data_IF_648661042418
#
_entry.id   IF_648661042418
#
_cell.length_a   1.000
_cell.length_b   1.000
_cell.length_c   1.000
_cell.angle_alpha   90.00
_cell.angle_beta   90.00
_cell.angle_gamma   90.00
#
_symmetry.space_group_name_H-M   'P 1'
#
loop_
_entity.id
_entity.type
_entity.pdbx_description
1 polymer ?
#
# COMPACT_ATOMS: atom_id res chain seq x y z
N UNK A 1 3.61 6.99 27.74
CA UNK A 1 4.79 6.37 26.87
C UNK A 1 5.56 4.84 27.17
N UNK A 2 5.00 4.36 26.96
CA UNK A 2 6.12 2.79 27.22
C UNK A 2 6.99 2.05 26.34
N UNK A 3 8.06 1.72 26.95
CA UNK A 3 9.17 1.83 25.60
C UNK A 3 10.51 1.57 26.29
N UNK A 4 11.70 1.04 24.98
CA UNK A 4 12.78 0.90 25.81
C UNK A 4 13.59 1.88 26.41
N UNK A 5 14.57 1.78 27.03
CA UNK A 5 15.14 3.58 27.25
C UNK A 5 16.84 3.45 26.40
N UNK A 6 16.71 4.18 25.98
CA UNK A 6 18.46 4.50 25.09
C UNK A 6 19.35 4.68 26.61
N UNK A 7 20.71 4.71 26.26
CA UNK A 7 21.94 5.18 27.51
C UNK A 7 21.68 6.49 27.79
N UNK A 8 20.50 7.69 26.62
CA UNK A 8 20.57 9.29 27.22
C UNK A 8 19.21 9.07 27.72
N UNK A 9 18.78 7.99 28.22
CA UNK A 9 17.18 8.42 28.93
C UNK A 9 16.22 8.56 27.57
N UNK A 10 16.86 8.25 26.69
CA UNK A 10 15.45 8.66 25.48
C UNK A 10 14.87 7.38 25.03
N UNK A 11 13.49 7.27 24.96
CA UNK A 11 12.15 6.41 24.46
C UNK A 11 12.37 6.07 23.07
N UNK A 12 13.19 4.58 22.85
CA UNK A 12 13.75 3.95 21.60
C UNK A 12 11.89 3.18 21.05
N UNK A 13 12.10 4.03 19.46
CA UNK A 13 10.34 3.41 18.98
C UNK A 13 10.51 1.84 18.59
N UNK A 14 9.44 1.35 18.95
CA UNK A 14 9.04 0.23 18.40
C UNK A 14 9.52 -0.08 16.77
N UNK A 15 10.27 -0.65 16.63
CA UNK A 15 10.16 -1.20 14.93
C UNK A 15 8.98 -1.57 14.33
N UNK A 16 8.17 -2.40 14.98
CA UNK A 16 6.43 -2.68 14.63
C UNK A 16 5.48 -1.64 15.41
N UNK A 17 4.40 -1.27 14.63
CA UNK A 17 3.31 -0.80 15.90
C UNK A 17 2.92 -1.83 16.42
N UNK A 18 2.10 -1.05 17.75
CA UNK A 18 2.04 -2.21 18.54
C UNK A 18 0.48 -2.90 17.87
N UNK A 19 0.48 -4.21 18.04
CA UNK A 19 -0.49 -4.93 17.74
C UNK A 19 -2.06 -4.32 18.63
N UNK A 20 -2.95 -4.15 18.01
CA UNK A 20 -4.47 -3.83 18.61
C UNK A 20 -4.74 -5.07 19.27
N UNK A 21 -5.89 -4.81 20.45
CA UNK A 21 -6.70 -5.59 20.54
C UNK A 21 -7.81 -5.93 19.85
N UNK A 22 -8.18 -7.18 19.60
CA UNK A 22 -9.75 -7.56 18.61
C UNK A 22 -10.94 -7.08 19.17
N UNK A 23 -10.99 -6.37 20.62
CA UNK A 23 -11.79 -5.47 21.07
C UNK A 23 -11.25 -4.31 21.87
N UNK A 24 -11.95 -2.98 21.77
CA UNK A 24 -11.30 -1.76 22.47
C UNK A 24 -11.38 -0.87 22.39
N UNK A 25 -11.07 0.19 22.68
CA UNK A 25 -11.65 1.52 21.83
C UNK A 25 -11.33 2.06 20.88
N UNK A 26 -11.50 3.41 20.32
CA UNK A 26 -11.24 3.37 19.18
C UNK A 26 -9.37 3.84 18.85
N UNK A 27 -8.75 3.73 18.02
CA UNK A 27 -7.80 3.66 18.03
C UNK A 27 -7.30 4.39 16.69
N UNK A 28 -6.15 5.44 16.82
CA UNK A 28 -6.05 6.52 16.02
C UNK A 28 -4.43 6.46 15.53
N UNK A 29 -4.06 6.50 14.37
CA UNK A 29 -2.59 6.64 13.62
C UNK A 29 -2.35 8.00 13.64
N UNK A 30 -1.52 8.18 14.04
CA UNK A 30 -0.91 9.73 13.77
C UNK A 30 0.67 9.74 13.29
N UNK A 31 1.45 10.80 12.48
CA UNK A 31 2.74 10.81 12.13
C UNK A 31 3.00 12.18 12.82
N UNK A 32 3.82 11.93 13.41
CA UNK A 32 4.91 13.00 14.22
C UNK A 32 6.15 13.34 13.74
N UNK A 33 6.62 14.13 12.70
CA UNK A 33 7.43 14.55 12.00
C UNK A 33 8.09 15.73 12.66
N UNK A 34 9.24 15.60 12.76
CA UNK A 34 10.21 16.64 13.63
C UNK A 34 10.76 17.92 12.00
N UNK A 35 10.48 18.51 11.46
CA UNK A 35 10.84 19.01 10.57
C UNK A 35 11.30 20.58 10.73
N UNK A 36 12.29 21.10 10.69
CA UNK A 36 13.27 22.27 10.38
C UNK A 36 13.10 22.50 12.27
N UNK A 37 13.35 21.60 12.88
CA UNK A 37 13.31 21.80 14.60
C UNK A 37 11.95 21.76 15.26
N UNK A 38 10.48 21.49 14.61
CA UNK A 38 9.67 21.92 15.01
C UNK A 38 8.67 20.39 14.47
N UNK A 39 7.73 20.07 15.55
CA UNK A 39 6.84 18.76 15.18
C UNK A 39 5.94 19.41 14.69
N UNK A 40 5.60 18.03 13.93
CA UNK A 40 3.95 18.13 12.99
C UNK A 40 3.15 16.90 13.21
N UNK A 41 2.32 17.33 13.47
CA UNK A 41 1.31 16.00 14.17
C UNK A 41 0.12 15.52 13.32
N UNK A 42 -0.11 14.23 12.59
CA UNK A 42 -0.85 14.22 11.69
C UNK A 42 -1.74 12.89 11.55
N UNK A 43 -2.67 12.82 11.09
CA UNK A 43 -3.94 11.56 11.38
C UNK A 43 -4.61 11.44 10.14
N UNK A 44 -5.09 10.34 9.83
CA UNK A 44 -5.44 10.54 8.05
C UNK A 44 -6.90 10.78 8.35
N UNK A 45 -7.34 11.28 9.73
CA UNK A 45 -9.42 11.29 9.99
C UNK A 45 -8.65 12.14 11.47
N UNK A 46 -9.60 13.07 10.90
CA UNK A 46 -10.11 14.44 12.12
C UNK A 46 -11.11 13.61 12.92
N UNK A 47 -11.59 12.92 12.86
CA UNK A 47 -12.72 11.84 13.72
C UNK A 47 -12.19 11.16 14.61
N UNK A 48 -11.63 11.47 15.93
CA UNK A 48 -12.06 10.75 16.82
C UNK A 48 -12.15 11.27 18.33
N UNK A 49 -12.63 10.29 18.97
CA UNK A 49 -12.88 10.09 20.55
C UNK A 49 -11.82 10.79 21.71
N UNK A 50 -12.54 11.79 22.73
CA UNK A 50 -11.33 12.17 23.61
C UNK A 50 -10.43 10.76 24.08
N UNK A 51 -11.32 9.62 24.28
CA UNK A 51 -10.89 8.39 24.98
C UNK A 51 -10.39 7.73 24.25
N UNK A 52 -9.51 8.06 23.15
CA UNK A 52 -8.90 7.05 22.16
C UNK A 52 -7.51 6.87 22.87
N UNK A 53 -6.52 5.94 22.31
CA UNK A 53 -5.52 5.35 22.01
C UNK A 53 -4.93 5.66 20.47
N UNK A 54 -3.87 6.18 20.40
CA UNK A 54 -2.96 7.12 19.47
C UNK A 54 -1.99 6.01 18.91
N UNK A 55 -1.85 5.52 18.72
CA UNK A 55 -0.24 5.10 17.73
C UNK A 55 0.57 6.07 16.58
N UNK A 56 1.53 6.33 17.08
CA UNK A 56 2.25 7.35 16.74
C UNK A 56 3.71 6.90 15.84
N UNK A 57 3.21 7.00 14.75
CA UNK A 57 4.93 7.07 13.85
C UNK A 57 5.97 7.96 14.08
N UNK A 58 7.01 8.19 14.61
CA UNK A 58 7.78 9.12 15.35
C UNK A 58 8.82 8.98 13.39
N UNK A 59 8.79 10.38 13.23
CA UNK A 59 9.82 10.75 12.04
C UNK A 59 10.48 11.56 12.71
N UNK A 60 11.76 11.28 12.23
CA UNK A 60 12.68 13.04 11.84
C UNK A 60 12.75 13.30 10.46
N UNK A 61 12.83 14.56 9.79
CA UNK A 61 13.40 15.24 8.88
C UNK A 61 12.97 14.12 7.65
N UNK A 62 11.60 13.23 7.47
CA UNK A 62 11.26 12.55 6.60
C UNK A 62 11.25 11.24 7.15
N UNK A 63 12.50 11.04 7.71
CA UNK A 63 12.99 9.70 8.14
C UNK A 63 12.10 8.58 9.62
N UNK A 64 11.43 7.58 9.44
CA UNK A 64 10.66 6.95 10.07
C UNK A 64 12.04 6.48 11.16
N UNK A 65 11.93 6.37 12.61
CA UNK A 65 12.29 6.32 13.36
C UNK A 65 11.91 4.81 14.26
N UNK A 66 10.31 5.29 14.49
CA UNK A 66 9.54 3.85 14.88
C UNK A 66 8.09 4.50 15.11
N UNK A 67 7.33 3.49 16.20
CA UNK A 67 6.24 3.44 16.58
C UNK A 67 6.40 3.75 18.35
N UNK A 68 5.50 4.47 19.00
CA UNK A 68 5.15 4.76 20.26
C UNK A 68 3.60 4.82 20.23
N UNK A 69 3.07 4.61 21.58
CA UNK A 69 1.72 4.63 21.69
C UNK A 69 1.37 5.79 23.39
N UNK A 70 0.45 6.53 22.92
CA UNK A 70 -0.26 7.47 23.71
C UNK A 70 -1.39 6.95 24.15
N UNK A 71 -1.87 7.17 25.61
CA UNK A 71 -3.32 7.35 25.98
C UNK A 71 -4.11 8.81 25.47
N UNK A 72 -4.95 8.90 24.47
CA UNK A 72 -5.88 10.12 24.61
C UNK A 72 -5.45 10.37 23.10
N UNK A 73 -6.11 11.60 22.63
CA UNK A 73 -5.81 12.09 20.78
C UNK A 73 -4.35 12.66 20.67
N UNK A 74 -4.17 12.73 19.29
CA UNK A 74 -2.92 13.06 18.81
C UNK A 74 -2.68 14.75 19.56
N UNK A 75 -2.84 15.62 19.94
CA UNK A 75 -2.91 16.64 20.03
C UNK A 75 -1.92 17.16 21.31
N UNK A 76 -2.35 15.47 22.33
CA UNK A 76 -1.90 15.27 23.57
C UNK A 76 -0.04 15.28 23.50
N UNK A 77 0.71 14.90 21.89
CA UNK A 77 1.46 15.22 21.60
C UNK A 77 2.22 16.10 21.91
N UNK A 78 1.62 16.98 21.67
CA UNK A 78 1.63 18.88 21.10
C UNK A 78 2.56 19.43 22.69
N UNK A 79 1.64 19.15 23.25
CA UNK A 79 1.67 19.81 24.76
C UNK A 79 2.83 19.12 25.68
N UNK A 80 2.88 17.25 25.50
CA UNK A 80 3.74 16.77 26.54
C UNK A 80 4.95 16.94 26.33
N UNK A 81 5.47 17.33 25.37
CA UNK A 81 7.42 17.49 25.18
C UNK A 81 7.82 16.41 25.41
N UNK A 82 6.98 14.92 25.01
CA UNK A 82 7.17 13.43 24.80
C UNK A 82 8.00 13.08 23.66
N UNK A 83 7.70 14.08 22.50
CA UNK A 83 7.76 13.40 21.29
C UNK A 83 9.99 14.26 21.30
N UNK A 84 10.27 15.13 22.28
CA UNK A 84 11.75 15.27 22.25
C UNK A 84 12.53 14.15 22.73
N UNK A 85 11.79 13.44 23.78
CA UNK A 85 12.23 12.43 24.48
C UNK A 85 12.59 11.05 23.55
N UNK A 86 12.03 11.03 22.56
CA UNK A 86 12.52 9.94 21.44
C UNK A 86 13.32 9.82 20.90
N UNK A 87 14.48 8.69 20.67
CA UNK A 87 15.33 8.78 20.08
C UNK A 87 14.99 9.23 18.47
N UNK A 88 16.19 10.35 17.75
CA UNK A 88 15.88 10.13 16.42
C UNK A 88 16.21 8.91 15.76
N UNK A 89 15.51 8.98 14.15
CA UNK A 89 16.03 7.83 13.71
C UNK A 89 17.64 7.50 13.24
N UNK A 90 18.23 6.32 13.72
CA UNK A 90 19.15 6.14 13.31
C UNK A 90 19.66 6.12 11.64
N UNK A 91 19.16 6.29 10.92
CA UNK A 91 19.19 6.73 9.51
C UNK A 91 18.74 8.06 8.76
N UNK A 92 20.00 8.44 7.85
CA UNK A 92 19.95 9.54 7.31
C UNK A 92 18.68 10.08 6.65
N UNK A 93 18.34 11.19 6.20
CA UNK A 93 17.45 11.78 5.36
C UNK A 93 18.32 11.38 4.25
N UNK A 94 17.41 10.80 3.21
CA UNK A 94 18.25 10.89 1.71
C UNK A 94 17.79 12.12 1.31
N UNK A 95 19.29 12.84 0.21
CA UNK A 95 19.41 14.13 -0.72
C UNK A 95 18.14 14.29 -1.03
N UNK A 96 17.64 15.92 -0.57
CA UNK A 96 16.31 16.16 -1.13
C UNK A 96 16.57 16.70 -2.92
N UNK A 97 16.68 16.16 -3.98
CA UNK A 97 16.35 16.88 -5.14
C UNK A 97 14.52 17.12 -5.14
N UNK A 98 14.60 17.40 -6.10
CA UNK A 98 12.86 17.49 -6.86
C UNK A 98 12.44 16.77 -7.75
N UNK A 99 11.54 15.99 -7.88
CA UNK A 99 11.05 14.68 -8.88
C UNK A 99 10.47 15.57 -9.07
N UNK A 100 9.51 14.48 -10.40
CA UNK A 100 8.68 14.73 -11.18
C UNK A 100 7.68 13.72 -11.37
N UNK A 101 6.76 13.46 -10.18
CA UNK A 101 5.48 12.69 -9.43
C UNK A 101 4.69 12.98 -10.45
N UNK A 102 4.04 11.81 -11.57
CA UNK A 102 2.49 11.58 -11.47
C UNK A 102 1.79 10.62 -10.08
N UNK A 103 1.19 11.09 -9.74
CA UNK A 103 -0.09 10.15 -9.20
C UNK A 103 -0.81 9.76 -9.64
N UNK A 104 -1.30 8.46 -9.95
CA UNK A 104 -2.68 7.86 -10.61
C UNK A 104 -3.77 7.38 -9.50
N UNK A 105 -5.12 8.08 -9.44
CA UNK A 105 -5.91 7.54 -8.41
C UNK A 105 -6.99 6.90 -8.92
N UNK A 106 -7.38 5.51 -9.06
CA UNK A 106 -8.72 4.76 -9.61
C UNK A 106 -9.80 5.08 -8.84
N UNK A 107 -11.33 5.34 -9.46
CA UNK A 107 -12.42 5.37 -8.50
C UNK A 107 -13.33 5.01 -9.29
N UNK A 108 -14.62 4.64 -8.84
CA UNK A 108 -15.76 4.07 -9.39
C UNK A 108 -16.74 5.39 -8.83
N UNK A 109 -16.91 6.42 -9.68
CA UNK A 109 -17.68 7.25 -8.88
C UNK A 109 -17.99 7.58 -7.51
N UNK A 110 -16.67 7.83 -6.48
CA UNK A 110 -16.93 7.74 -5.10
C UNK A 110 -16.82 9.31 -4.92
N UNK A 111 -17.16 10.08 -5.52
CA UNK A 111 -16.70 11.58 -5.14
C UNK A 111 -16.36 11.94 -4.32
N UNK A 112 -16.56 11.79 -3.16
CA UNK A 112 -16.47 12.22 -1.61
C UNK A 112 -14.77 11.99 -1.59
N UNK A 113 -14.55 10.69 -1.53
CA UNK A 113 -13.40 10.15 -0.98
C UNK A 113 -12.68 10.56 -1.93
N UNK A 114 -12.65 10.25 -3.28
CA UNK A 114 -11.30 10.67 -4.41
C UNK A 114 -11.56 12.18 -4.26
N UNK A 115 -12.32 13.23 -3.76
CA UNK A 115 -11.90 14.35 -3.47
C UNK A 115 -11.09 14.46 -2.42
N UNK A 116 -11.46 13.83 -1.53
CA UNK A 116 -9.99 14.04 -0.31
C UNK A 116 -8.83 13.70 -0.79
N UNK A 117 -8.75 12.23 -1.40
CA UNK A 117 -7.59 11.77 -1.74
C UNK A 117 -6.84 12.71 -2.99
N UNK A 118 -7.68 13.00 -3.56
CA UNK A 118 -6.92 14.12 -4.87
C UNK A 118 -6.52 15.55 -3.85
N UNK A 119 -7.26 15.96 -2.89
CA UNK A 119 -6.50 17.24 -1.76
C UNK A 119 -5.02 16.69 -1.16
N UNK A 120 -5.01 15.45 -0.72
CA UNK A 120 -3.69 14.71 0.17
C UNK A 120 -2.92 14.45 -1.01
N UNK A 121 -2.75 14.48 -1.80
CA UNK A 121 -1.87 14.27 -3.13
C UNK A 121 -1.56 15.46 -3.49
N UNK A 122 -2.44 16.97 -3.30
CA UNK A 122 -1.89 18.10 -4.33
C UNK A 122 -0.97 18.55 -3.45
N UNK A 123 -1.68 17.95 -1.92
CA UNK A 123 -0.36 18.51 -0.94
C UNK A 123 0.88 18.25 -0.69
N UNK A 124 0.62 16.99 -1.38
CA UNK A 124 2.58 15.84 -0.92
C UNK A 124 3.54 16.71 -1.93
N UNK A 125 4.35 16.41 -1.24
CA UNK A 125 5.62 17.37 -1.80
C UNK A 125 5.87 16.18 -3.40
N UNK A 126 6.74 16.82 -4.57
CA UNK A 126 6.93 16.18 -5.79
C UNK A 126 6.49 15.67 -6.28
N UNK A 127 4.70 15.95 -6.19
CA UNK A 127 4.07 15.72 -7.29
C UNK A 127 3.57 17.16 -8.28
N UNK A 128 3.78 16.55 -9.50
CA UNK A 128 3.76 17.56 -10.57
C UNK A 128 2.31 17.25 -11.26
N UNK A 129 1.92 15.94 -10.91
CA UNK A 129 0.26 15.38 -11.89
C UNK A 129 -0.27 14.82 -10.93
N UNK A 130 -1.40 14.97 -10.96
CA UNK A 130 -2.71 13.89 -10.31
C UNK A 130 -3.74 13.22 -11.82
N UNK A 131 -3.50 11.99 -11.56
CA UNK A 131 -4.55 11.72 -12.64
C UNK A 131 -5.94 10.92 -11.81
N UNK A 132 -6.94 11.47 -12.01
CA UNK A 132 -8.07 10.77 -11.11
C UNK A 132 -8.78 9.95 -12.66
N UNK A 133 -9.16 8.70 -12.36
CA UNK A 133 -9.35 7.87 -13.31
C UNK A 133 -10.93 7.37 -13.16
N UNK A 134 -11.39 7.61 -13.79
CA UNK A 134 -13.13 7.10 -13.52
C UNK A 134 -13.03 5.69 -14.06
N UNK A 135 -13.15 4.85 -13.52
CA UNK A 135 -13.40 3.68 -14.11
C UNK A 135 -15.04 3.09 -13.64
N UNK A 136 -15.80 3.71 -13.40
CA UNK A 136 -17.42 3.36 -13.96
C UNK A 136 -18.17 4.70 -14.81
N UNK A 137 -17.77 4.80 -15.93
CA UNK A 137 -17.93 6.35 -16.67
C UNK A 137 -19.09 5.96 -17.05
N UNK A 138 -20.41 6.77 -16.91
CA UNK A 138 -21.27 6.86 -17.81
C UNK A 138 -21.45 7.37 -19.01
N UNK A 139 -21.73 6.47 -19.99
CA UNK A 139 -21.78 6.68 -21.78
C UNK A 139 -20.06 7.50 -22.27
N UNK A 140 -19.46 6.99 -21.49
CA UNK A 140 -17.91 6.70 -21.80
C UNK A 140 -17.65 8.16 -21.20
N UNK A 141 -18.47 8.93 -20.80
CA UNK A 141 -17.50 10.00 -19.66
C UNK A 141 -17.26 9.93 -18.32
N UNK A 142 -16.60 10.48 -17.79
CA UNK A 142 -16.28 10.62 -16.36
C UNK A 142 -17.48 11.14 -15.57
N UNK A 143 -17.44 10.87 -14.65
CA UNK A 143 -18.61 11.54 -13.91
C UNK A 143 -19.06 12.97 -13.40
N UNK A 144 -19.54 13.62 -13.96
CA UNK A 144 -19.41 14.88 -13.48
C UNK A 144 -19.10 16.11 -12.79
N UNK A 145 -18.78 15.26 -11.18
CA UNK A 145 -18.98 16.12 -10.21
C UNK A 145 -16.92 15.13 -10.18
N UNK A 146 -16.94 14.23 -10.81
CA UNK A 146 -14.97 13.51 -10.43
C UNK A 146 -14.33 14.93 -11.63
N UNK A 147 -15.02 15.34 -12.94
CA UNK A 147 -14.84 16.23 -13.79
C UNK A 147 -14.40 17.58 -12.85
N UNK A 148 -15.06 17.83 -11.99
CA UNK A 148 -15.28 19.42 -10.96
C UNK A 148 -14.20 19.14 -10.57
N UNK A 149 -12.99 17.94 -10.17
CA UNK A 149 -12.14 18.04 -9.62
C UNK A 149 -10.71 18.66 -10.16
N UNK A 150 -10.98 18.91 -11.64
CA UNK A 150 -10.12 19.53 -12.33
C UNK A 150 -10.13 21.38 -12.28
N UNK A 151 -11.17 21.53 -10.83
CA UNK A 151 -10.95 23.17 -11.07
C UNK A 151 -10.41 23.35 -9.38
N UNK A 152 -9.52 22.12 -8.81
CA UNK A 152 -8.84 22.54 -7.84
C UNK A 152 -7.83 22.50 -7.91
N UNK A 153 -6.99 22.52 -8.90
CA UNK A 153 -5.04 22.74 -9.18
C UNK A 153 -5.20 22.41 -10.81
N UNK A 154 -4.12 22.91 -11.35
CA UNK A 154 -4.13 22.55 -12.64
C UNK A 154 -3.09 21.12 -13.06
N UNK A 155 -2.32 20.81 -11.68
CA UNK A 155 -2.50 19.40 -11.77
C UNK A 155 -2.98 18.42 -12.08
N UNK A 156 -4.34 18.60 -12.19
CA UNK A 156 -5.65 17.47 -11.93
C UNK A 156 -5.56 17.18 -13.66
N UNK A 157 -5.72 16.56 -13.92
CA UNK A 157 -6.32 15.43 -14.90
C UNK A 157 -7.36 14.47 -14.51
N UNK A 158 -8.51 14.45 -15.49
CA UNK A 158 -9.46 13.31 -14.64
C UNK A 158 -9.47 12.99 -16.36
N UNK A 159 -9.64 11.69 -15.80
CA UNK A 159 -9.74 10.32 -17.42
C UNK A 159 -10.38 9.68 -17.23
N UNK A 160 -11.63 8.84 -18.02
CA UNK A 160 -12.42 8.01 -18.74
C UNK A 160 -12.28 6.65 -18.89
N UNK A 161 -12.44 5.63 -17.81
CA UNK A 161 -11.70 4.37 -18.42
C UNK A 161 -12.96 3.30 -18.31
N UNK A 162 -13.58 2.91 -19.51
CA UNK A 162 -14.85 1.99 -19.52
C UNK A 162 -14.34 0.76 -19.50
N UNK A 163 -13.31 0.38 -19.54
CA UNK A 163 -12.89 -1.26 -19.12
C UNK A 163 -12.91 -0.87 -17.59
N UNK A 164 -14.19 -1.86 -17.46
CA UNK A 164 -13.89 -2.10 -16.02
C UNK A 164 -12.92 -2.87 -15.35
N UNK A 165 -12.04 -2.71 -13.98
CA UNK A 165 -10.95 -2.80 -13.46
C UNK A 165 -9.97 -1.83 -12.96
N UNK A 166 -9.51 -2.15 -11.55
CA UNK A 166 -8.74 -1.30 -11.28
C UNK A 166 -7.40 -1.26 -11.91
N UNK A 167 -6.77 -2.77 -12.64
CA UNK A 167 -5.77 -2.66 -13.36
C UNK A 167 -5.49 -1.78 -14.60
N UNK A 168 -6.82 -1.85 -15.42
CA UNK A 168 -7.39 -1.12 -16.67
C UNK A 168 -7.36 0.44 -16.25
N UNK A 169 -8.06 0.69 -15.01
CA UNK A 169 -8.13 2.24 -14.56
C UNK A 169 -6.28 2.84 -13.96
N UNK A 170 -5.80 1.63 -13.62
CA UNK A 170 -4.35 2.29 -13.30
C UNK A 170 -3.05 2.29 -14.56
N UNK A 171 -3.80 1.55 -15.89
CA UNK A 171 -3.30 1.86 -17.14
C UNK A 171 -3.52 3.04 -17.64
N UNK A 172 -4.69 3.02 -18.01
CA UNK A 172 -5.03 4.27 -18.29
C UNK A 172 -4.58 5.68 -17.80
N UNK A 173 -4.39 5.49 -16.42
CA UNK A 173 -3.97 6.36 -15.71
C UNK A 173 -2.37 6.85 -16.35
N UNK A 174 -1.55 5.97 -16.63
CA UNK A 174 0.03 5.96 -16.56
C UNK A 174 -0.27 6.57 -18.08
N UNK A 175 -1.33 6.05 -19.12
CA UNK A 175 -1.34 6.54 -20.26
C UNK A 175 -1.61 8.20 -20.72
N UNK A 176 -2.17 8.67 -19.42
CA UNK A 176 -2.47 10.03 -19.61
C UNK A 176 -1.14 10.48 -19.19
N UNK A 177 -0.24 10.44 -18.76
CA UNK A 177 1.23 11.31 -18.21
C UNK A 177 2.46 10.76 -19.05
N UNK A 178 3.52 11.73 -18.70
CA UNK A 178 4.89 11.67 -18.84
C UNK A 178 5.92 11.70 -17.85
N UNK A 179 5.11 11.78 -16.70
CA UNK A 179 6.18 12.00 -15.38
C UNK A 179 6.83 11.03 -15.65
N UNK A 180 8.15 10.90 -15.08
CA UNK A 180 9.71 9.71 -15.00
C UNK A 180 8.98 8.81 -14.30
N UNK A 181 8.52 9.41 -13.16
CA UNK A 181 8.07 8.55 -10.99
C UNK A 181 6.54 8.76 -11.56
N UNK A 182 6.05 7.31 -11.56
CA UNK A 182 4.65 7.11 -11.27
C UNK A 182 4.31 6.68 -9.88
N UNK A 183 3.45 6.81 -9.45
CA UNK A 183 2.84 6.55 -7.78
C UNK A 183 1.51 6.21 -7.86
N UNK A 184 0.94 5.07 -7.64
CA UNK A 184 -0.32 4.86 -7.10
C UNK A 184 -0.57 4.73 -5.89
N UNK A 185 -1.68 5.41 -5.67
CA UNK A 185 -3.11 5.47 -4.58
C UNK A 185 -4.20 4.99 -5.02
N UNK A 186 -5.04 4.66 -4.10
CA UNK A 186 -6.76 4.65 -3.94
C UNK A 186 -7.59 6.10 -3.28
N UNK A 187 -8.52 5.62 -3.97
CA UNK A 187 -9.70 6.83 -3.74
C UNK A 187 -10.06 7.14 -1.97
N UNK A 188 -9.93 5.90 -1.56
CA UNK A 188 -9.84 5.79 0.07
C UNK A 188 -8.36 6.15 0.80
N UNK A 189 -7.67 6.75 0.46
CA UNK A 189 -6.31 6.88 1.05
C UNK A 189 -6.34 8.69 1.29
N UNK A 190 -5.15 8.73 2.39
CA UNK A 190 -4.74 10.04 2.54
C UNK A 190 -3.55 9.81 2.26
N UNK A 191 -2.60 10.82 1.76
CA UNK A 191 -1.11 10.51 2.08
C UNK A 191 -0.66 11.28 2.38
N UNK A 192 0.99 11.50 3.92
CA UNK A 192 1.26 12.11 3.98
C UNK A 192 2.23 12.87 3.08
N UNK A 193 2.35 14.64 3.42
CA UNK A 193 2.90 15.51 2.46
C UNK A 193 4.50 14.58 1.77
N UNK A 194 5.05 14.23 2.56
CA UNK A 194 6.56 13.56 1.98
C UNK A 194 6.29 12.23 1.28
N UNK A 195 5.25 11.84 1.65
CA UNK A 195 4.87 10.20 0.36
C UNK A 195 5.54 9.74 -0.88
N UNK A 196 5.03 11.19 -1.16
CA UNK A 196 5.55 10.78 -2.87
C UNK A 196 7.35 11.07 -3.26
N UNK A 197 7.92 12.11 -2.30
CA UNK A 197 8.95 11.91 -2.15
C UNK A 197 10.00 10.69 -1.62
N UNK A 198 9.55 10.26 -0.77
CA UNK A 198 10.38 8.96 -0.12
C UNK A 198 10.10 7.60 -1.18
N UNK A 199 8.57 7.40 -1.86
CA UNK A 199 8.71 6.96 -2.82
C UNK A 199 10.12 6.62 -4.10
N UNK A 200 9.73 7.80 -4.15
CA UNK A 200 11.02 8.45 -5.49
C UNK A 200 12.43 8.03 -5.22
N UNK A 201 12.50 8.62 -4.02
CA UNK A 201 13.84 8.47 -3.59
C UNK A 201 14.40 7.21 -3.51
N UNK A 202 13.40 5.79 -3.23
CA UNK A 202 13.81 4.85 -2.90
C UNK A 202 13.98 4.43 -4.55
N UNK A 203 13.17 5.08 -5.45
CA UNK A 203 13.70 4.50 -7.29
C UNK A 203 14.85 4.95 -7.46
N UNK A 204 15.47 6.38 -7.30
CA UNK A 204 16.41 6.53 -7.70
C UNK A 204 17.86 5.51 -6.66
N UNK A 205 17.54 5.28 -5.57
CA UNK A 205 18.32 4.27 -4.61
C UNK A 205 18.34 2.59 -5.74
N UNK A 206 17.71 3.01 -6.45
CA UNK A 206 18.26 1.65 -7.61
C UNK A 206 17.20 0.21 -7.86
N UNK A 207 15.73 0.72 -6.82
CA UNK A 207 15.29 -0.10 -6.71
C UNK A 207 13.90 0.09 -8.02
N UNK A 208 13.23 -0.92 -8.62
CA UNK A 208 12.48 -1.35 -9.91
C UNK A 208 10.81 -0.77 -9.26
N UNK A 209 10.86 -1.15 -7.89
CA UNK A 209 9.60 -1.01 -7.68
C UNK A 209 9.52 -0.49 -6.29
N UNK A 210 9.05 0.64 -5.03
CA UNK A 210 8.70 1.22 -4.05
C UNK A 210 7.79 0.82 -3.58
N UNK A 211 7.23 0.59 -2.50
CA UNK A 211 6.10 0.34 -1.60
C UNK A 211 6.12 1.17 -0.32
N UNK A 212 5.33 2.03 -0.18
CA UNK A 212 5.13 2.77 1.41
C UNK A 212 4.78 1.57 2.56
N UNK A 213 4.85 2.72 3.92
CA UNK A 213 3.84 2.01 5.00
C UNK A 213 2.10 2.84 4.62
N UNK A 214 1.06 1.56 4.41
CA UNK A 214 -0.14 1.65 4.99
C UNK A 214 -0.87 1.84 6.11
N UNK A 215 -0.76 2.97 6.67
CA UNK A 215 -2.17 3.12 7.87
C UNK A 215 -3.12 3.20 8.41
N UNK A 216 -3.70 2.16 9.10
CA UNK A 216 -5.38 2.62 9.41
C UNK A 216 -5.50 4.41 9.51
N UNK A 217 -6.18 4.43 8.78
CA UNK A 217 -6.83 6.04 8.84
C UNK A 217 -7.45 6.33 10.75
N UNK A 218 -8.13 5.25 11.19
CA UNK A 218 -8.93 4.43 12.75
C UNK A 218 -9.23 3.20 12.31
N UNK A 219 -8.82 2.63 13.74
CA UNK A 219 -10.06 1.60 14.32
C UNK A 219 -10.92 2.04 15.05
N UNK A 220 -11.78 1.98 14.65
CA UNK A 220 -13.16 2.34 15.30
C UNK A 220 -14.06 0.94 15.63
N UNK A 221 -14.23 -0.42 14.51
CA UNK A 221 -14.83 -1.44 14.42
C UNK A 221 -13.85 -2.68 14.54
N UNK A 222 -14.41 -3.86 15.37
CA UNK A 222 -13.94 -5.01 15.32
C UNK A 222 -13.22 -5.37 14.35
N UNK A 223 -14.08 -5.30 12.68
CA UNK A 223 -13.81 -5.55 11.87
C UNK A 223 -12.41 -5.34 11.19
N UNK A 224 -12.46 -3.90 11.46
CA UNK A 224 -11.00 -3.10 10.90
C UNK A 224 -9.79 -3.24 11.89
N UNK A 225 -10.29 -4.04 13.06
CA UNK A 225 -8.97 -4.50 13.84
C UNK A 225 -9.22 -5.49 13.43
N UNK A 226 -9.83 -7.03 13.08
CA UNK A 226 -9.04 -7.67 12.52
C UNK A 226 -8.81 -7.80 11.29
N UNK A 227 -9.19 -7.32 10.11
CA UNK A 227 -8.89 -6.98 8.72
C UNK A 227 -6.88 -6.71 9.30
N UNK A 228 -6.38 -5.77 10.41
CA UNK A 228 -5.00 -5.47 10.42
C UNK A 228 -4.52 -6.08 11.22
N UNK A 229 -5.05 -7.42 11.77
CA UNK A 229 -4.33 -8.74 12.33
C UNK A 229 -3.45 -9.22 11.37
N UNK A 230 -4.68 -9.80 10.41
CA UNK A 230 -3.45 -10.05 9.06
C UNK A 230 -3.00 -9.42 8.00
N UNK A 231 -3.22 -8.39 8.16
CA UNK A 231 -2.48 -7.42 7.28
C UNK A 231 -0.92 -7.13 8.07
N UNK A 232 -1.29 -6.75 9.15
CA UNK A 232 0.25 -6.40 9.79
C UNK A 232 0.28 -4.78 9.80
N UNK A 233 -0.45 -3.95 9.96
CA UNK A 233 -0.47 -2.46 10.39
C UNK A 233 0.89 -1.77 9.61
N UNK A 234 1.12 -2.55 8.14
CA UNK A 234 2.46 -2.18 7.24
C UNK A 234 3.65 -3.22 7.75
N UNK A 235 4.44 -2.94 7.05
CA UNK A 235 5.93 -3.95 7.38
C UNK A 235 6.90 -3.54 8.34
N UNK A 236 6.20 -2.49 9.45
CA UNK A 236 7.11 -1.69 10.37
C UNK A 236 8.00 -0.58 9.69
N UNK A 237 8.91 0.44 10.52
CA UNK A 237 9.89 1.32 10.71
C UNK A 237 10.81 1.15 10.10
N UNK A 238 11.58 -0.12 9.23
CA UNK A 238 12.75 -0.35 8.78
C UNK A 238 12.47 -0.50 7.39
N UNK A 239 13.15 -0.22 6.26
CA UNK A 239 13.31 -0.52 4.96
C UNK A 239 13.79 -1.98 4.60
N UNK A 240 13.20 -2.60 3.72
CA UNK A 240 13.26 -3.49 3.43
C UNK A 240 13.40 -4.10 1.45
N UNK A 241 14.55 -4.64 1.99
CA UNK A 241 14.89 -4.52 0.07
C UNK A 241 14.60 -6.13 -0.56
N UNK A 242 14.06 -5.87 -1.57
CA UNK A 242 13.56 -7.65 -2.16
C UNK A 242 14.35 -7.36 -3.31
N UNK A 243 14.58 -9.15 -3.95
CA UNK A 243 15.12 -8.83 -4.99
C UNK A 243 16.75 -9.31 -4.78
N UNK A 244 17.47 -9.86 -5.76
CA UNK A 244 18.97 -10.18 -5.68
C UNK A 244 19.18 -11.87 -4.84
N UNK A 245 20.71 -11.98 -4.76
CA UNK A 245 20.86 -13.41 -4.34
C UNK A 245 20.30 -14.14 -3.05
N UNK A 246 20.39 -12.71 -2.32
CA UNK A 246 19.79 -12.94 -0.47
C UNK A 246 18.43 -13.14 -0.14
N UNK A 247 17.51 -13.52 -1.73
CA UNK A 247 16.50 -14.47 -1.92
C UNK A 247 16.67 -15.51 -2.40
N UNK A 248 17.39 -16.35 -2.27
CA UNK A 248 17.49 -17.75 -2.15
C UNK A 248 17.57 -18.26 -0.94
N UNK A 249 16.88 -17.47 -0.01
CA UNK A 249 16.72 -17.92 1.19
C UNK A 249 15.07 -18.02 1.62
N UNK A 250 14.15 -17.72 0.46
CA UNK A 250 12.38 -17.75 0.65
C UNK A 250 12.47 -18.79 -0.15
N UNK A 251 12.42 -19.82 0.31
CA UNK A 251 11.68 -20.98 -0.86
C UNK A 251 10.50 -20.74 -1.69
N UNK A 252 9.71 -19.55 -0.88
CA UNK A 252 8.49 -19.69 -1.59
C UNK A 252 8.88 -18.05 -2.51
N UNK A 253 9.78 -17.56 -2.56
CA UNK A 253 9.97 -16.02 -3.31
C UNK A 253 9.98 -16.76 -5.39
N UNK A 254 9.02 -15.83 -5.75
CA UNK A 254 8.74 -14.56 -5.74
C UNK A 254 7.00 -14.34 -5.45
N UNK A 255 6.49 -15.86 -4.74
CA UNK A 255 5.13 -15.87 -4.64
C UNK A 255 4.54 -15.77 -3.25
N UNK A 256 5.49 -14.86 -2.42
CA UNK A 256 5.08 -14.23 -0.78
C UNK A 256 5.20 -12.68 -0.98
N UNK A 257 5.50 -12.07 -2.39
CA UNK A 257 5.20 -10.50 -2.52
C UNK A 257 4.47 -9.87 -1.83
N UNK A 258 3.42 -10.54 -1.40
CA UNK A 258 2.56 -9.28 0.18
C UNK A 258 3.30 -9.25 1.30
N UNK A 259 4.86 -9.31 1.32
CA UNK A 259 5.46 -8.57 2.05
C UNK A 259 5.95 -7.25 1.98
N UNK A 260 6.18 -6.94 0.68
CA UNK A 260 6.94 -6.14 -0.22
C UNK A 260 5.66 -4.84 -0.06
N UNK A 261 4.14 -4.66 0.00
CA UNK A 261 3.96 -3.91 -0.11
C UNK A 261 2.56 -3.97 -0.63
N UNK A 262 1.62 -3.06 -0.54
CA UNK A 262 0.02 -3.19 -1.43
C UNK A 262 0.32 -1.81 -2.44
N UNK A 263 -0.38 -2.06 -3.90
CA UNK A 263 -0.49 -1.48 -4.84
C UNK A 263 -1.01 0.28 -4.68
N UNK A 264 -1.32 0.11 -3.40
CA UNK A 264 -2.17 1.40 -3.06
C UNK A 264 -1.35 2.37 -2.73
N UNK A 265 -0.15 1.76 -2.01
CA UNK A 265 1.27 3.08 -1.65
C UNK A 265 2.26 2.48 -2.47
N UNK A 266 2.60 2.38 -3.97
CA UNK A 266 3.56 2.15 -4.87
C UNK A 266 4.23 2.85 -5.68
N UNK A 267 5.38 2.80 -6.14
CA UNK A 267 5.82 3.44 -7.64
C UNK A 267 6.67 2.67 -8.16
N UNK A 268 7.07 3.16 -9.86
CA UNK A 268 7.76 2.68 -10.09
C UNK A 268 7.92 3.63 -11.58
N UNK A 269 9.47 3.86 -11.75
CA UNK A 269 9.63 4.32 -12.86
C UNK A 269 9.06 3.94 -14.25
N UNK A 270 8.37 5.01 -14.93
CA UNK A 270 7.72 4.88 -16.12
C UNK A 270 8.62 4.42 -17.04
N UNK A 271 9.52 4.11 -17.35
CA UNK A 271 10.84 3.55 -17.96
C UNK A 271 9.96 1.67 -17.43
N UNK A 272 10.27 1.57 -15.95
CA UNK A 272 10.27 0.14 -15.63
C UNK A 272 8.38 -0.27 -15.98
N UNK A 273 7.62 0.63 -15.80
CA UNK A 273 5.99 0.53 -16.60
C UNK A 273 5.86 0.02 -17.63
N UNK A 274 6.33 0.78 -18.81
CA UNK A 274 6.05 0.31 -20.06
C UNK A 274 7.13 -0.64 -20.57
N UNK A 275 8.82 -1.61 -20.07
CA UNK A 275 9.13 -2.38 -20.01
C UNK A 275 8.27 -3.64 -19.27
N UNK A 276 7.77 -3.43 -18.16
CA UNK A 276 6.76 -4.63 -17.32
C UNK A 276 5.83 -4.85 -18.34
N UNK A 277 4.61 -3.66 -18.89
CA UNK A 277 3.86 -4.04 -19.76
C UNK A 277 2.46 -3.55 -18.83
N UNK A 278 3.00 -3.28 -18.09
CA UNK A 278 1.78 -2.37 -16.99
C UNK A 278 0.90 -3.77 -16.50
N UNK A 279 -0.66 -3.03 -15.30
CA UNK A 279 -1.03 -4.06 -14.84
C UNK A 279 -1.63 -5.45 -15.96
N UNK A 280 -2.06 -6.10 -15.45
CA UNK A 280 -2.99 -7.14 -16.17
C UNK A 280 -4.66 -6.92 -16.08
N UNK A 281 -5.19 -6.59 -16.70
CA UNK A 281 -6.36 -6.02 -16.56
C UNK A 281 -7.77 -7.15 -16.87
N UNK A 282 -7.08 -8.65 -16.46
CA UNK A 282 -7.42 -9.56 -16.32
C UNK A 282 -7.46 -10.02 -14.63
N UNK A 283 -7.03 -8.90 -14.33
CA UNK A 283 -6.66 -9.18 -12.67
C UNK A 283 -6.81 -7.90 -11.97
N UNK A 284 -7.18 -7.88 -10.88
CA UNK A 284 -7.92 -6.95 -9.83
C UNK A 284 -9.12 -6.75 -9.37
N UNK A 285 -9.36 -6.08 -8.38
CA UNK A 285 -10.83 -4.96 -8.05
C UNK A 285 -11.44 -4.96 -9.10
N UNK A 286 -12.84 -5.49 -9.61
CA UNK A 286 -13.65 -5.32 -10.25
C UNK A 286 -13.46 -6.29 -11.57
N UNK A 287 -12.75 -7.26 -11.37
CA UNK A 287 -12.62 -8.46 -12.69
C UNK A 287 -12.97 -9.52 -11.48
N UNK A 288 -13.09 -10.50 -12.15
CA UNK A 288 -13.26 -12.38 -11.88
C UNK A 288 -12.10 -12.58 -10.22
N UNK A 289 -11.06 -12.37 -10.71
CA UNK A 289 -9.88 -12.36 -9.73
C UNK A 289 -9.64 -12.27 -7.89
N UNK A 290 -10.34 -10.71 -8.44
CA UNK A 290 -10.96 -9.51 -7.32
C UNK A 290 -9.57 -8.92 -6.55
N UNK A 291 -8.19 -9.33 -7.36
CA UNK A 291 -7.22 -8.94 -6.88
C UNK A 291 -6.08 -9.69 -7.68
N UNK A 292 -4.48 -9.37 -7.02
CA UNK A 292 -3.69 -10.36 -7.51
C UNK A 292 -2.28 -9.65 -8.50
N UNK A 293 -3.25 -7.77 -9.32
CA UNK A 293 -2.69 -7.42 -10.29
C UNK A 293 -1.41 -7.16 -9.66
N UNK A 294 -1.32 -6.52 -8.35
CA UNK A 294 -0.22 -5.86 -7.75
C UNK A 294 0.88 -7.10 -7.61
N UNK A 295 0.60 -8.31 -6.94
CA UNK A 295 1.36 -9.52 -6.72
C UNK A 295 2.40 -9.77 -8.38
N UNK A 296 1.02 -9.70 -9.46
CA UNK A 296 1.62 -10.20 -10.51
C UNK A 296 2.44 -9.29 -11.29
N UNK A 297 2.31 -7.88 -11.21
CA UNK A 297 3.40 -6.38 -11.77
C UNK A 297 4.72 -7.03 -11.02
N UNK A 298 4.57 -7.04 -9.71
CA UNK A 298 5.63 -6.81 -8.68
C UNK A 298 6.81 -8.23 -9.28
N UNK A 299 5.92 -9.21 -8.97
CA UNK A 299 6.73 -10.28 -9.76
C UNK A 299 7.38 -9.96 -11.11
N UNK A 300 6.61 -9.73 -12.06
CA UNK A 300 7.00 -9.38 -13.10
C UNK A 300 8.54 -8.51 -13.53
N UNK A 301 8.15 -7.61 -11.93
CA UNK A 301 9.14 -6.05 -12.57
C UNK A 301 9.91 -6.87 -11.66
N UNK A 302 10.29 -7.89 -10.80
CA UNK A 302 12.27 -8.18 -10.22
C UNK A 302 12.19 -9.58 -11.05
N UNK A 303 11.05 -9.98 -11.68
CA UNK A 303 11.90 -11.58 -12.55
C UNK A 303 12.71 -11.71 -13.58
N UNK A 304 13.19 -10.12 -13.40
CA UNK A 304 14.85 -10.20 -14.74
C UNK A 304 15.97 -9.63 -13.90
N UNK A 305 15.74 -9.91 -12.36
CA UNK A 305 16.92 -9.98 -11.66
C UNK A 305 16.91 -8.12 -11.21
N UNK A 306 15.94 -7.53 -11.07
CA UNK A 306 15.71 -6.60 -10.39
C UNK A 306 15.14 -6.94 -8.99
N UNK A 307 15.40 -5.26 -8.21
CA UNK A 307 15.34 -5.20 -6.49
C UNK A 307 13.96 -4.73 -6.67
N UNK A 308 13.20 -4.59 -5.50
CA UNK A 308 12.39 -3.80 -5.15
C UNK A 308 12.71 -3.25 -3.49
N UNK A 309 11.70 -2.28 -3.04
CA UNK A 309 12.07 -1.36 -1.78
C UNK A 309 10.71 -1.22 -0.86
N UNK A 310 10.22 -2.13 0.29
CA UNK A 310 10.03 -1.51 1.25
C UNK A 310 10.49 -0.40 1.80
N UNK A 311 9.77 0.80 2.38
CA UNK A 311 10.08 1.72 2.58
C UNK A 311 9.14 2.47 3.56
N UNK A 312 9.24 2.42 4.88
CA UNK A 312 8.79 3.16 5.80
C UNK A 312 8.46 4.90 5.76
N UNK A 313 8.96 5.37 5.26
CA UNK A 313 9.02 6.87 4.87
C UNK A 313 8.03 7.23 3.91
N UNK A 314 7.57 6.35 3.16
CA UNK A 314 6.60 6.63 2.26
C UNK A 314 4.80 6.29 3.22
N UNK A 315 4.57 7.60 3.89
CA UNK A 315 3.42 7.02 4.69
C UNK A 315 2.01 7.61 4.10
N UNK A 316 0.96 6.54 4.05
CA UNK A 316 -0.71 7.05 3.77
C UNK A 316 -1.37 6.37 4.85
N UNK A 317 -2.69 6.59 5.00
CA UNK A 317 -3.63 6.56 5.88
C UNK A 317 -4.38 5.42 4.66
N UNK A 318 -5.12 4.63 4.87
CA UNK A 318 -6.62 3.94 4.47
C UNK A 318 -7.53 3.85 5.38
N UNK A 319 -8.64 4.34 4.65
CA UNK A 319 -9.74 4.09 5.44
C UNK A 319 -10.65 2.31 4.88
N UNK A 320 -10.54 1.56 6.26
CA UNK A 320 -10.83 0.01 5.83
C UNK A 320 -12.48 0.62 5.57
N UNK A 321 -13.12 -1.03 5.22
CA UNK A 321 -14.42 -1.08 5.19
C UNK A 321 -14.85 -1.54 6.74
N UNK A 322 -15.80 -1.04 7.48
CA UNK A 322 -16.00 -1.22 9.30
C UNK A 322 -17.18 -2.35 8.86
N UNK A 323 -17.89 -3.21 7.84
CA UNK A 323 -18.31 -4.28 8.21
C UNK A 323 -17.86 -5.76 8.40
N UNK A 324 -18.35 -6.46 8.91
CA UNK A 324 -18.08 -8.06 8.76
C UNK A 324 -17.95 -8.16 7.36
N UNK A 325 -19.19 -8.04 6.75
CA UNK A 325 -19.50 -8.36 4.84
C UNK A 325 -17.90 -8.21 4.66
N UNK A 326 -18.14 -6.92 4.29
CA UNK A 326 -16.92 -6.24 3.70
C UNK A 326 -15.65 -7.01 4.13
N UNK A 327 -15.35 -7.33 5.19
CA UNK A 327 -13.87 -7.78 5.95
C UNK A 327 -13.68 -9.10 5.20
N UNK A 328 -15.01 -10.45 5.46
CA UNK A 328 -15.42 -11.44 4.14
C UNK A 328 -14.93 -11.70 3.09
N UNK A 329 -15.35 -10.38 2.23
CA UNK A 329 -15.27 -10.45 0.77
C UNK A 329 -13.38 -9.71 0.12
N UNK A 330 -12.67 -9.07 1.29
CA UNK A 330 -11.84 -9.08 1.24
C UNK A 330 -11.12 -10.18 1.24
N UNK A 331 -11.14 -10.71 2.58
CA UNK A 331 -10.52 -11.89 2.68
C UNK A 331 -10.41 -13.11 1.56
N UNK A 332 -12.01 -12.98 0.79
CA UNK A 332 -12.20 -13.76 0.10
C UNK A 332 -11.40 -13.45 -1.58
N UNK A 333 -10.85 -12.22 -1.42
CA UNK A 333 -10.43 -11.25 -2.76
C UNK A 333 -9.26 -11.62 -3.13
N UNK A 334 -8.53 -11.93 -1.79
CA UNK A 334 -7.23 -12.21 -1.43
C UNK A 334 -6.42 -13.67 -1.84
N UNK A 335 -7.47 -14.01 -1.47
CA UNK A 335 -7.25 -15.73 -1.54
C UNK A 335 -7.24 -15.70 -3.29
N UNK A 336 -8.63 -15.46 -3.98
CA UNK A 336 -8.76 -15.59 -5.12
C UNK A 336 -8.16 -14.78 -5.91
N UNK A 337 -7.34 -13.26 -5.57
CA UNK A 337 -6.15 -12.76 -6.29
C UNK A 337 -4.96 -13.76 -5.91
N UNK A 338 -4.79 -14.13 -4.95
CA UNK A 338 -3.21 -14.94 -4.93
C UNK A 338 -3.46 -16.04 -6.25
N UNK A 339 -4.04 -17.02 -6.41
CA UNK A 339 -4.21 -18.34 -6.78
C UNK A 339 -4.38 -17.60 -8.43
N UNK A 340 -5.05 -16.59 -8.87
CA UNK A 340 -5.12 -15.86 -10.15
C UNK A 340 -3.78 -15.27 -10.63
N UNK A 341 -3.42 -14.32 -9.55
CA UNK A 341 -2.00 -14.32 -10.33
C UNK A 341 -0.92 -15.16 -10.69
N UNK A 342 -0.44 -16.43 -9.86
CA UNK A 342 0.45 -17.25 -9.84
C UNK A 342 -0.33 -18.39 -11.38
N UNK A 343 -1.65 -18.31 -11.50
CA UNK A 343 -2.01 -19.21 -13.05
C UNK A 343 -1.54 -18.08 -14.04
N UNK A 344 -1.83 -16.42 -13.72
CA UNK A 344 -1.30 -15.14 -14.92
C UNK A 344 0.29 -15.62 -15.30
N UNK A 345 1.03 -15.37 -14.02
CA UNK A 345 2.61 -15.90 -14.14
C UNK A 345 2.78 -16.83 -14.93
N UNK A 346 2.05 -17.94 -14.51
CA UNK A 346 2.30 -19.28 -15.21
C UNK A 346 1.84 -19.91 -16.66
N UNK A 347 0.61 -19.06 -16.85
CA UNK A 347 0.51 -18.78 -18.32
C UNK A 347 1.52 -18.13 -19.56
N UNK A 348 2.13 -17.34 -19.01
CA UNK A 348 2.86 -16.39 -19.64
C UNK A 348 4.39 -16.84 -19.90
N UNK A 349 5.06 -17.52 -18.77
CA UNK A 349 6.14 -17.65 -19.10
C UNK A 349 6.53 -19.08 -18.48
N UNK A 350 7.17 -19.97 -19.40
CA UNK A 350 7.36 -21.69 -19.02
C UNK A 350 8.54 -21.34 -17.60
N UNK A 351 9.32 -20.59 -16.98
CA UNK A 351 10.24 -20.21 -16.17
C UNK A 351 9.23 -20.12 -14.87
N UNK A 352 8.11 -19.38 -14.98
CA UNK A 352 7.44 -19.00 -13.69
C UNK A 352 6.47 -20.50 -13.79
N UNK A 353 5.92 -21.62 -14.27
CA UNK A 353 5.02 -22.57 -14.37
C UNK A 353 6.19 -23.15 -14.14
N UNK A 354 7.80 -23.61 -14.11
CA UNK A 354 9.05 -24.20 -13.59
C UNK A 354 8.92 -24.32 -12.01
N UNK A 355 8.60 -22.76 -11.95
CA UNK A 355 9.12 -22.24 -10.60
C UNK A 355 8.11 -22.71 -9.70
N UNK A 356 6.55 -22.31 -10.06
CA UNK A 356 5.55 -22.69 -9.71
C UNK A 356 5.43 -24.27 -9.05
N UNK A 357 5.41 -24.91 -9.88
CA UNK A 357 5.58 -26.67 -10.00
C UNK A 357 6.51 -26.64 -8.68
N UNK A 358 7.82 -26.41 -8.61
CA UNK A 358 8.86 -26.83 -7.71
C UNK A 358 7.92 -26.01 -5.98
N UNK A 359 7.37 -25.14 -6.32
CA UNK A 359 6.93 -24.50 -5.14
C UNK A 359 5.51 -25.10 -4.09
N UNK A 360 4.78 -25.15 -5.15
CA UNK A 360 3.37 -26.05 -4.76
C UNK A 360 3.50 -27.14 -3.98
N UNK A 361 4.06 -28.17 -3.60
CA UNK A 361 4.00 -29.12 -2.76
C UNK A 361 3.99 -28.00 -1.31
N UNK A 362 5.60 -27.36 -1.46
CA UNK A 362 5.64 -26.56 -0.35
C UNK A 362 4.50 -25.74 0.37
N UNK A 363 3.99 -25.31 -0.58
CA UNK A 363 3.05 -24.15 -0.86
C UNK A 363 1.40 -24.63 0.13
N UNK A 364 1.49 -25.92 -0.78
CA UNK A 364 -0.33 -26.81 -0.45
C UNK A 364 0.40 -27.38 1.20
N UNK A 365 1.77 -27.72 1.71
CA UNK A 365 1.41 -28.18 2.71
C UNK A 365 2.12 -26.77 4.09
N UNK A 366 2.22 -26.22 3.32
CA UNK A 366 1.94 -24.63 4.49
C UNK A 366 0.37 -23.93 4.37
N UNK A 367 -0.02 -24.26 3.43
CA UNK A 367 -1.89 -24.01 3.63
C UNK A 367 -2.51 -25.02 4.59
N UNK A 368 -2.14 -25.97 4.33
CA UNK A 368 -2.75 -26.79 5.44
C UNK A 368 -2.01 -26.77 6.89
N UNK A 369 -0.90 -26.67 7.35
CA UNK A 369 -0.24 -26.61 8.65
C UNK A 369 -0.14 -24.41 8.92
N UNK A 370 -0.89 -24.14 8.20
CA UNK A 370 -0.81 -22.44 8.86
C UNK A 370 -1.68 -22.29 10.46
N UNK A 371 -0.61 -22.74 11.68
CA UNK A 371 -0.50 -22.05 12.56
C UNK A 371 0.06 -21.30 12.67
N UNK A 372 -0.18 -19.84 11.96
CA UNK A 372 0.75 -18.56 12.48
C UNK A 372 0.71 -18.67 13.38
N UNK A 373 2.05 -18.42 14.54
CA UNK A 373 1.85 -17.89 15.94
C UNK A 373 1.62 -16.74 16.20
N UNK A 374 0.80 -16.19 15.57
CA UNK A 374 -0.11 -14.67 15.42
C UNK A 374 -1.36 -14.62 15.12
N UNK A 375 -2.13 -15.42 14.20
CA UNK A 375 -3.44 -15.54 14.23
C UNK A 375 -4.03 -16.49 15.10
N UNK A 376 -3.83 -16.88 16.68
CA UNK A 376 -4.27 -17.54 17.57
C UNK A 376 -5.85 -16.35 17.68
N UNK A 377 -5.83 -15.28 17.18
CA UNK A 377 -6.70 -14.24 18.01
C UNK A 377 -7.35 -13.99 16.47
N UNK A 378 -7.14 -14.59 15.42
CA UNK A 378 -7.82 -13.97 14.08
C UNK A 378 -8.81 -15.39 13.31
N UNK A 379 -9.73 -14.53 13.22
CA UNK A 379 -11.00 -15.69 13.11
C UNK A 379 -10.61 -17.07 11.91
N UNK A 380 -11.46 -18.26 12.70
CA UNK A 380 -10.80 -19.12 11.55
C UNK A 380 -11.71 -19.17 10.47
N UNK A 381 -12.90 -18.70 10.34
CA UNK A 381 -13.86 -18.29 9.37
C UNK A 381 -13.51 -17.81 8.50
N UNK A 382 -12.69 -16.26 8.46
CA UNK A 382 -12.06 -15.48 7.76
C UNK A 382 -10.94 -16.93 7.12
N UNK A 383 -10.09 -17.48 7.54
CA UNK A 383 -9.14 -18.43 6.98
C UNK A 383 -10.09 -18.92 6.02
N UNK A 384 -11.02 -19.89 6.35
CA UNK A 384 -11.81 -20.84 5.55
C UNK A 384 -11.83 -19.64 4.19
N UNK A 385 -12.23 -18.56 4.50
CA UNK A 385 -13.18 -17.58 3.65
C UNK A 385 -12.11 -17.08 2.58
N UNK A 386 -10.62 -17.08 3.05
CA UNK A 386 -9.11 -16.64 2.33
C UNK A 386 -9.11 -18.02 1.29
N UNK A 387 -9.16 -19.13 1.93
CA UNK A 387 -9.18 -20.70 0.98
C UNK A 387 -10.08 -20.67 0.03
N UNK A 388 -11.42 -20.60 0.59
CA UNK A 388 -12.35 -20.41 -0.64
C UNK A 388 -12.22 -19.88 -2.15
N UNK A 389 -11.81 -18.38 -1.21
CA UNK A 389 -11.08 -17.20 -2.43
C UNK A 389 -9.60 -17.92 -3.10
N UNK A 390 -9.23 -18.48 -2.77
CA UNK A 390 -7.97 -19.34 -3.45
C UNK A 390 -8.26 -20.28 -4.53
N UNK A 391 -9.51 -21.37 -3.83
CA UNK A 391 -10.14 -22.05 -4.99
C UNK A 391 -10.36 -21.72 -5.99
N UNK A 392 -11.49 -20.61 -5.87
CA UNK A 392 -12.46 -19.75 -6.75
C UNK A 392 -11.61 -19.06 -7.63
N UNK A 393 -10.16 -18.27 -7.29
CA UNK A 393 -9.49 -17.83 -8.07
C UNK A 393 -8.43 -19.06 -9.17
N UNK A 394 -8.69 -20.68 -9.02
CA UNK A 394 -8.23 -21.45 -10.07
C UNK A 394 -8.87 -20.77 -11.56
N UNK A 395 -10.04 -20.69 -11.44
CA UNK A 395 -10.48 -20.81 -12.55
C UNK A 395 -9.98 -19.55 -13.40
N UNK A 396 -10.28 -19.78 -14.78
CA UNK A 396 -9.37 -18.55 -16.07
C UNK A 396 -10.02 -17.27 -15.22
N UNK A 397 -9.03 -16.29 -15.61
CA UNK A 397 -9.41 -15.08 -15.57
C UNK A 397 -9.18 -14.69 -17.18
N UNK A 398 -10.62 -14.56 -17.62
CA UNK A 398 -10.86 -14.44 -19.27
C UNK A 398 -9.40 -13.71 -19.72
N UNK A 399 -9.44 -14.17 -21.10
CA UNK A 399 -8.22 -13.91 -22.16
C UNK A 399 -8.24 -12.36 -22.60
N UNK A 400 -8.24 -11.22 -21.63
CA UNK A 400 -7.95 -10.07 -22.11
C UNK A 400 -6.32 -9.22 -21.89
N UNK A 401 -6.10 -8.65 -22.96
CA UNK A 401 -4.70 -8.12 -23.61
C UNK A 401 -3.94 -7.32 -22.38
N UNK A 402 -2.99 -8.02 -22.38
CA UNK A 402 -1.51 -7.04 -21.87
C UNK A 402 -1.40 -6.33 -23.33
N UNK A 403 -0.46 -4.95 -22.56
CA UNK A 403 -0.25 -3.93 -23.37
C UNK A 403 1.11 -5.14 -24.17
N UNK A 404 1.35 -4.34 -24.96
CA UNK A 404 2.50 -4.84 -25.58
C UNK A 404 3.69 -4.18 -25.15
N UNK A 405 4.55 -5.23 -24.76
CA UNK A 405 5.91 -4.67 -24.10
C UNK A 405 6.88 -3.88 -25.16
N UNK A 406 7.41 -2.82 -24.71
CA UNK A 406 8.47 -2.06 -25.21
C UNK A 406 9.84 -2.95 -25.36
N UNK A 407 10.03 -3.11 -26.68
CA UNK A 407 11.37 -4.22 -26.13
C UNK A 407 12.04 -3.05 -26.79
N UNK A 408 13.20 -2.22 -25.69
CA UNK A 408 14.16 -1.06 -26.44
C UNK A 408 15.59 -1.86 -26.81
#
# INVERSE_FOLDING_TARGET
MTGAVDPAGRIVPGVNPPRPETTGGEVVFAVADRADGRWQVRTGSDEHGPGCTTTVLVRHDGVSAGFVEIHGPPETLLTAGVLDRVSPSPRAAAVRSARDVAVVIPTAGRVDSAGRAVRAVLGAQDVTRVVLVDNAPVAGQPHRQLQQLRDLDPRVTVVAEPCKGASAARNAGVDACDEPYVAFTDDDTVVHPGWARALAAGLDAGAAVVTGLVLPARLSSDSERTFELRSGFGHGALPRWFGDEQHLVDPLFPWRLGRLGASNSMACTRETWLRVGGFHEGLGPGRRSRGGEDLEFMTRALWPGHRALYTPDAVLWHFHRGTPEDLRTQMFSWGSGLTAAALALAGDDARFRRSLARVLPRAVGRLASITDPGLDAYPAALVWTERAGAVFGLAPAGRRRRRPVVTS
#
